data_IF_559248866845
#
_entry.id   IF_559248866845
#
_cell.length_a   1.000
_cell.length_b   1.000
_cell.length_c   1.000
_cell.angle_alpha   90.00
_cell.angle_beta   90.00
_cell.angle_gamma   90.00
#
_symmetry.space_group_name_H-M   'P 1'
#
loop_
_entity.id
_entity.type
_entity.pdbx_description
1 polymer ?
#
# COMPACT_ATOMS: atom_id res chain seq x y z
N UNK A 1 3.07 22.10 8.71
CA UNK A 1 3.61 20.82 8.97
C UNK A 1 3.78 20.60 10.65
N UNK A 2 2.84 19.82 11.79
CA UNK A 2 3.52 20.51 12.82
C UNK A 2 4.73 18.93 13.24
N UNK A 3 5.82 19.76 13.72
CA UNK A 3 7.30 19.15 13.90
C UNK A 3 6.92 17.37 14.59
N UNK A 4 5.87 16.95 15.27
CA UNK A 4 5.68 16.12 15.43
C UNK A 4 5.03 14.62 14.50
N UNK A 5 3.99 15.35 13.46
CA UNK A 5 3.85 14.63 12.15
C UNK A 5 5.29 14.58 11.24
N UNK A 6 5.96 15.96 11.03
CA UNK A 6 7.56 15.78 10.12
C UNK A 6 8.42 14.51 10.76
N UNK A 7 8.40 14.28 12.13
CA UNK A 7 9.57 13.28 12.47
C UNK A 7 8.65 12.13 12.91
N UNK A 8 7.64 11.85 12.87
CA UNK A 8 6.89 10.23 12.36
C UNK A 8 7.31 9.96 10.64
N UNK A 9 7.04 10.99 9.75
CA UNK A 9 7.28 10.88 8.23
C UNK A 9 8.73 10.40 8.26
N UNK A 10 9.50 11.16 8.84
CA UNK A 10 10.89 10.80 8.94
C UNK A 10 11.00 9.40 9.21
N UNK A 11 11.06 9.18 10.67
CA UNK A 11 11.07 7.74 11.30
C UNK A 11 10.58 6.52 10.12
N UNK A 12 9.20 7.06 9.78
CA UNK A 12 8.86 5.66 8.45
C UNK A 12 10.27 5.54 7.32
N UNK A 13 10.17 6.61 6.70
CA UNK A 13 10.84 6.74 5.38
C UNK A 13 12.71 6.60 5.82
N UNK A 14 12.98 6.88 6.89
CA UNK A 14 14.29 5.83 7.52
C UNK A 14 14.05 4.39 7.70
N UNK A 15 12.88 3.79 8.12
CA UNK A 15 12.83 2.30 8.63
C UNK A 15 12.70 1.78 7.18
N UNK A 16 11.49 2.77 6.32
CA UNK A 16 11.78 2.02 4.52
C UNK A 16 13.14 2.19 3.79
N UNK A 17 14.02 2.70 3.88
CA UNK A 17 15.31 2.88 3.84
C UNK A 17 16.17 2.17 3.33
N UNK A 18 16.24 1.23 5.21
CA UNK A 18 17.05 0.29 5.93
C UNK A 18 16.38 -1.31 5.70
N UNK A 19 14.77 -1.12 5.14
CA UNK A 19 14.01 -1.87 4.54
C UNK A 19 13.04 -2.01 3.68
N UNK A 20 14.00 -2.06 2.34
CA UNK A 20 12.97 -1.95 1.30
C UNK A 20 12.27 -3.38 1.13
N UNK A 21 10.81 -3.59 1.47
CA UNK A 21 9.87 -4.83 1.37
C UNK A 21 9.99 -5.48 0.20
N UNK A 22 10.30 -6.77 0.42
CA UNK A 22 10.62 -7.46 -0.24
C UNK A 22 9.72 -8.00 -1.69
N UNK A 23 10.42 -7.50 -2.70
CA UNK A 23 9.49 -7.58 -4.02
C UNK A 23 9.74 -8.69 -4.55
N UNK A 24 8.08 -9.54 -4.28
CA UNK A 24 8.57 -10.99 -5.34
C UNK A 24 8.22 -10.99 -6.26
N UNK A 25 8.89 -11.64 -7.15
CA UNK A 25 9.05 -11.52 -8.41
C UNK A 25 7.73 -11.93 -9.00
N UNK A 26 7.76 -11.34 -10.30
CA UNK A 26 7.00 -11.78 -11.43
C UNK A 26 5.88 -12.75 -11.71
N UNK A 27 4.16 -11.49 -11.83
CA UNK A 27 3.56 -12.13 -13.00
C UNK A 27 2.53 -13.48 -12.06
N UNK A 28 1.53 -13.04 -11.79
CA UNK A 28 0.15 -13.54 -12.01
C UNK A 28 -1.20 -12.85 -11.62
N UNK A 29 -1.13 -11.85 -11.95
CA UNK A 29 -2.34 -11.20 -11.32
C UNK A 29 -3.55 -11.83 -12.04
N UNK A 30 -3.53 -12.61 -13.40
CA UNK A 30 -4.51 -13.23 -14.00
C UNK A 30 -5.74 -14.29 -13.20
N UNK A 31 -5.17 -15.12 -12.44
CA UNK A 31 -5.94 -15.57 -11.30
C UNK A 31 -6.98 -14.66 -10.41
N UNK A 32 -6.42 -13.71 -10.00
CA UNK A 32 -7.10 -12.59 -9.22
C UNK A 32 -8.25 -11.80 -9.86
N UNK A 33 -7.82 -11.33 -11.11
CA UNK A 33 -9.01 -11.26 -12.34
C UNK A 33 -10.07 -12.22 -12.58
N UNK A 34 -9.51 -13.35 -13.21
CA UNK A 34 -10.36 -14.42 -13.36
C UNK A 34 -11.53 -14.62 -12.03
N UNK A 35 -11.18 -14.80 -10.70
CA UNK A 35 -11.50 -14.75 -9.73
C UNK A 35 -12.59 -13.58 -9.61
N UNK A 36 -12.41 -12.24 -9.43
CA UNK A 36 -13.02 -11.30 -9.45
C UNK A 36 -14.33 -11.16 -10.25
N UNK A 37 -14.24 -11.19 -11.81
CA UNK A 37 -14.70 -11.91 -12.60
C UNK A 37 -16.07 -12.73 -12.41
N UNK A 38 -15.86 -14.24 -12.60
CA UNK A 38 -15.87 -15.09 -12.87
C UNK A 38 -17.21 -15.08 -10.88
N UNK A 39 -16.80 -14.38 -9.80
CA UNK A 39 -17.93 -13.93 -8.72
C UNK A 39 -19.02 -12.89 -8.94
N UNK A 40 -18.08 -12.06 -9.55
CA UNK A 40 -19.21 -10.87 -9.97
C UNK A 40 -19.99 -11.13 -10.92
N UNK A 41 -19.56 -12.29 -11.91
CA UNK A 41 -20.58 -12.57 -13.01
C UNK A 41 -21.79 -13.30 -12.09
N UNK A 42 -20.99 -14.32 -11.38
CA UNK A 42 -22.17 -15.31 -10.32
C UNK A 42 -23.06 -14.47 -9.79
N UNK A 43 -22.98 -13.73 -9.07
CA UNK A 43 -23.60 -12.69 -8.40
C UNK A 43 -24.75 -12.43 -9.08
N UNK A 44 -24.46 -11.20 -10.36
CA UNK A 44 -25.67 -10.81 -11.31
C UNK A 44 -26.67 -12.14 -12.00
N UNK A 45 -26.05 -13.18 -12.38
CA UNK A 45 -26.56 -14.17 -12.93
C UNK A 45 -27.60 -14.84 -11.73
N UNK A 46 -27.05 -15.20 -10.76
CA UNK A 46 -27.96 -15.79 -9.51
C UNK A 46 -29.23 -15.04 -8.19
N UNK A 47 -28.49 -13.48 -8.70
CA UNK A 47 -29.52 -12.84 -7.42
C UNK A 47 -29.71 -11.67 -7.90
N UNK A 48 -30.43 -11.12 -9.12
CA UNK A 48 -31.00 -10.32 -9.72
C UNK A 48 -32.22 -9.34 -9.13
N UNK A 49 -31.76 -8.90 -7.69
CA UNK A 49 -32.70 -8.22 -6.99
C UNK A 49 -31.47 -7.96 -5.59
N UNK A 50 -31.74 -6.41 -5.47
CA UNK A 50 -30.47 -6.06 -3.92
C UNK A 50 -31.06 -6.50 -3.31
N UNK A 51 -30.69 -7.61 -2.45
CA UNK A 51 -30.92 -7.68 -0.87
C UNK A 51 -29.39 -7.91 0.24
N UNK A 52 -30.16 -8.03 1.24
CA UNK A 52 -29.13 -7.69 2.24
C UNK A 52 -28.00 -8.21 2.33
N UNK A 53 -27.85 -9.91 1.77
CA UNK A 53 -26.43 -10.30 1.27
C UNK A 53 -25.61 -10.03 0.08
N UNK A 54 -26.12 -8.87 -0.56
CA UNK A 54 -25.34 -8.05 -1.63
C UNK A 54 -24.69 -7.28 -1.13
N UNK A 55 -25.41 -6.34 -0.09
CA UNK A 55 -24.65 -5.22 0.77
C UNK A 55 -23.42 -6.21 1.34
N UNK A 56 -23.65 -7.08 2.22
CA UNK A 56 -22.46 -7.91 2.60
C UNK A 56 -21.41 -8.48 1.68
N UNK A 57 -21.72 -8.70 0.31
CA UNK A 57 -20.87 -9.57 -0.89
C UNK A 57 -19.70 -8.28 -0.92
N UNK A 58 -20.70 -7.20 -1.41
CA UNK A 58 -20.22 -6.17 -1.95
C UNK A 58 -19.33 -5.19 -0.75
N UNK A 59 -19.49 -5.66 0.17
CA UNK A 59 -18.38 -4.94 0.99
C UNK A 59 -17.13 -5.85 1.16
N UNK A 60 -17.54 -7.01 1.50
CA UNK A 60 -16.48 -7.88 1.38
C UNK A 60 -15.68 -7.84 0.20
N UNK A 61 -16.29 -7.67 -1.03
CA UNK A 61 -15.37 -7.08 -2.63
C UNK A 61 -14.66 -5.80 -2.39
N UNK A 62 -14.94 -5.13 -1.86
CA UNK A 62 -14.67 -3.81 -1.40
C UNK A 62 -13.33 -3.91 -0.75
N UNK A 63 -13.18 -4.59 0.25
CA UNK A 63 -12.59 -4.60 1.12
C UNK A 63 -11.13 -5.48 0.59
N UNK A 64 -11.48 -6.84 -0.07
CA UNK A 64 -10.70 -7.70 -0.62
C UNK A 64 -9.85 -6.71 -1.73
N UNK A 65 -10.59 -6.18 -2.73
CA UNK A 65 -9.87 -4.96 -3.38
C UNK A 65 -8.50 -3.95 -3.11
N UNK A 66 -9.52 -3.64 -1.76
CA UNK A 66 -9.04 -2.77 -0.92
C UNK A 66 -7.42 -2.99 -0.39
N UNK A 67 -7.24 -4.65 0.28
CA UNK A 67 -6.12 -4.84 0.87
C UNK A 67 -5.42 -5.47 -0.66
N UNK A 68 -5.98 -5.72 -1.71
CA UNK A 68 -5.17 -6.26 -2.94
C UNK A 68 -4.71 -4.67 -3.42
N UNK A 69 -4.83 -3.77 -3.43
CA UNK A 69 -4.27 -2.15 -4.08
C UNK A 69 -3.54 -1.94 -2.93
N UNK A 70 -3.51 -2.37 -1.37
CA UNK A 70 -2.48 -2.07 -0.83
C UNK A 70 -0.62 -3.09 -0.92
N UNK A 71 -1.53 -4.12 -1.15
CA UNK A 71 -0.62 -5.04 -1.67
C UNK A 71 0.36 -4.89 -2.58
N UNK A 72 -0.54 -4.20 -3.62
CA UNK A 72 0.23 -4.08 -5.22
C UNK A 72 0.77 -2.37 -4.66
N UNK A 73 0.39 -1.38 -4.09
CA UNK A 73 1.40 -0.74 -3.95
C UNK A 73 2.47 -0.95 -3.73
N UNK A 74 2.88 -1.29 -1.94
CA UNK A 74 3.92 -2.21 -1.34
C UNK A 74 4.66 -2.80 -2.81
N UNK A 75 3.92 -3.38 -3.66
CA UNK A 75 4.95 -4.22 -4.78
C UNK A 75 5.91 -3.36 -5.55
N UNK A 76 5.19 -2.06 -6.18
CA UNK A 76 4.90 -1.30 -6.80
C UNK A 76 6.49 -0.90 -6.32
N UNK A 77 5.66 -0.32 -5.01
CA UNK A 77 6.76 0.64 -4.21
C UNK A 77 8.47 0.28 -4.36
N UNK A 78 8.29 -1.45 -3.75
CA UNK A 78 9.72 -2.16 -3.66
C UNK A 78 10.66 -2.21 -4.86
N UNK A 79 9.65 -2.76 -6.29
CA UNK A 79 10.19 -2.89 -7.32
C UNK A 79 10.69 -1.61 -7.92
N UNK A 80 10.19 -0.47 -7.51
CA UNK A 80 10.43 1.11 -7.86
C UNK A 80 11.91 1.27 -7.03
N UNK A 81 12.22 1.01 -6.13
CA UNK A 81 12.72 1.30 -4.91
C UNK A 81 14.09 1.45 -5.67
N UNK A 82 14.84 0.80 -6.15
CA UNK A 82 16.33 1.12 -6.79
C UNK A 82 16.27 1.99 -7.80
N UNK A 83 15.35 2.64 -8.14
CA UNK A 83 15.30 3.89 -8.80
C UNK A 83 14.96 5.09 -8.07
N UNK A 84 14.02 5.02 -6.82
CA UNK A 84 14.00 6.04 -6.35
C UNK A 84 15.29 6.33 -5.08
N UNK A 85 15.87 5.08 -4.92
CA UNK A 85 17.17 5.44 -3.76
C UNK A 85 18.00 6.48 -4.21
N UNK A 86 18.66 7.03 -5.48
CA UNK A 86 19.65 7.67 -5.73
C UNK A 86 18.85 9.12 -4.81
N UNK A 87 17.74 8.84 -5.31
CA UNK A 87 16.94 10.79 -4.92
C UNK A 87 16.55 10.99 -3.26
N UNK A 88 16.77 9.88 -2.61
CA UNK A 88 16.52 9.58 -0.91
C UNK A 88 17.96 9.47 -0.29
N UNK A 89 18.47 10.96 -0.21
CA UNK A 89 19.85 11.23 0.56
C UNK A 89 19.74 10.96 1.95
N UNK A 90 19.93 9.99 2.66
CA UNK A 90 20.06 8.98 3.77
C UNK A 90 20.29 10.14 4.96
N UNK A 91 21.47 11.18 4.47
CA UNK A 91 22.24 11.48 5.17
C UNK A 91 21.40 12.83 5.16
N UNK A 92 20.59 13.49 4.46
CA UNK A 92 19.54 14.41 4.68
C UNK A 92 18.73 14.27 5.77
N UNK A 93 17.77 13.26 5.48
CA UNK A 93 16.76 12.89 6.25
C UNK A 93 17.49 12.68 7.67
N UNK A 94 18.54 11.75 8.08
CA UNK A 94 18.89 11.73 9.27
C UNK A 94 19.62 13.59 9.95
N UNK A 95 20.12 14.10 9.00
CA UNK A 95 20.33 15.68 9.48
C UNK A 95 19.27 16.15 10.05
N UNK A 96 17.89 16.17 9.26
CA UNK A 96 16.71 16.98 9.46
C UNK A 96 16.34 16.17 10.55
N UNK A 97 15.78 14.99 10.63
CA UNK A 97 15.51 13.96 12.25
C UNK A 97 16.39 14.88 13.25
N UNK A 98 17.63 14.98 13.18
CA UNK A 98 18.53 15.21 14.60
C UNK A 98 18.11 17.21 14.53
N UNK A 99 17.63 17.92 13.58
CA UNK A 99 17.56 19.53 13.59
C UNK A 99 16.08 19.25 14.50
N UNK A 100 15.13 18.38 14.08
CA UNK A 100 13.88 18.54 14.76
C UNK A 100 13.76 17.67 16.41
N UNK A 101 14.86 17.48 16.34
CA UNK A 101 15.18 16.52 18.31
C UNK A 101 16.05 17.34 18.55
N UNK A 102 16.37 18.07 18.03
CA UNK A 102 17.47 19.30 18.87
C UNK A 102 16.67 20.63 19.23
N UNK A 103 15.56 20.77 18.15
CA UNK A 103 14.65 22.21 18.31
C UNK A 103 13.38 22.11 19.17
N UNK A 104 13.41 20.55 19.11
CA UNK A 104 12.30 20.33 19.81
C UNK A 104 12.01 20.71 20.91
N UNK A 105 12.72 21.42 22.31
CA UNK A 105 12.83 21.55 23.31
C UNK A 105 11.67 22.73 23.92
#
# INVERSE_FOLDING_TARGET
MHPSDERKVLEQLLKEIDSPGNASSGWSDLPAWISIAVITASCFHFFGRPSLPHALLMAGFFLAGLVYAQVRLRRKSARNWPTLRPFLDRARVEARLREILLTGH
#
